data_IF_486509202020
#
_entry.id   IF_486509202020
#
_cell.length_a   1.000
_cell.length_b   1.000
_cell.length_c   1.000
_cell.angle_alpha   90.00
_cell.angle_beta   90.00
_cell.angle_gamma   90.00
#
_symmetry.space_group_name_H-M   'P 1'
#
loop_
_entity.id
_entity.type
_entity.pdbx_description
1 polymer ?
#
# COMPACT_ATOMS: atom_id res chain seq x y z
N UNK A 1 35.27 5.77 -2.55
CA UNK A 1 33.67 6.31 -2.17
C UNK A 1 32.68 5.72 -2.49
N UNK A 2 31.38 5.48 -2.10
CA UNK A 2 30.05 4.80 -2.28
C UNK A 2 29.61 5.28 -3.21
N UNK A 3 29.05 4.45 -4.47
CA UNK A 3 28.18 4.56 -5.22
C UNK A 3 26.75 5.10 -4.36
N UNK A 4 25.58 6.08 -5.24
CA UNK A 4 24.62 6.18 -4.77
C UNK A 4 23.73 4.81 -4.20
N UNK A 5 24.06 3.88 -5.65
CA UNK A 5 22.76 2.90 -4.60
C UNK A 5 23.81 2.30 -3.41
N UNK A 6 25.07 2.04 -3.53
CA UNK A 6 25.66 1.56 -2.11
C UNK A 6 25.41 2.13 -1.35
N UNK A 7 25.24 3.56 -0.82
CA UNK A 7 24.74 4.32 0.17
C UNK A 7 23.30 3.66 0.37
N UNK A 8 22.57 3.70 -0.75
CA UNK A 8 21.14 3.74 -0.30
C UNK A 8 20.88 2.34 0.47
N UNK A 9 21.49 0.81 -0.04
CA UNK A 9 21.68 -0.40 0.60
C UNK A 9 22.37 0.00 1.41
N UNK A 10 23.23 0.46 1.79
CA UNK A 10 23.53 0.34 3.33
C UNK A 10 22.75 1.26 4.17
N UNK A 11 22.47 2.19 3.88
CA UNK A 11 21.39 2.86 4.61
C UNK A 11 20.41 2.34 5.17
N UNK A 12 19.62 1.16 4.31
CA UNK A 12 18.52 0.14 4.49
C UNK A 12 18.59 -1.07 5.24
N UNK A 13 20.27 -1.31 5.24
CA UNK A 13 20.57 -2.39 6.49
C UNK A 13 21.14 -1.53 7.22
N UNK A 14 21.10 -0.51 7.59
CA UNK A 14 21.64 0.06 8.86
C UNK A 14 23.60 0.10 9.13
N UNK A 15 23.60 -0.04 8.01
CA UNK A 15 25.63 -0.01 7.92
C UNK A 15 25.94 1.72 7.65
N UNK A 16 27.33 1.36 8.21
CA UNK A 16 28.15 2.86 8.01
C UNK A 16 27.77 3.98 6.40
N UNK A 17 28.08 5.07 6.25
CA UNK A 17 28.25 5.36 5.47
C UNK A 17 29.01 6.56 5.10
N UNK A 18 29.68 6.85 3.77
CA UNK A 18 30.86 7.42 3.61
C UNK A 18 30.29 8.79 3.93
N UNK A 19 28.88 9.46 3.71
CA UNK A 19 27.78 10.81 4.03
C UNK A 19 26.32 10.26 4.47
N UNK A 20 25.66 11.13 4.12
CA UNK A 20 24.31 11.05 4.64
C UNK A 20 23.52 11.05 2.91
N UNK A 21 22.96 9.84 2.73
CA UNK A 21 22.02 9.79 1.77
C UNK A 21 20.74 10.37 1.58
N UNK A 22 20.69 11.75 1.27
CA UNK A 22 19.53 12.13 0.67
C UNK A 22 18.81 12.10 -0.65
N UNK A 23 17.46 12.04 -0.53
CA UNK A 23 16.56 11.81 -1.69
C UNK A 23 15.42 12.67 -1.48
N UNK A 24 14.90 13.21 -3.06
CA UNK A 24 13.43 14.04 -2.97
C UNK A 24 12.41 13.11 -2.58
N UNK A 25 11.55 13.41 -2.02
CA UNK A 25 10.36 12.80 -1.88
C UNK A 25 9.33 13.14 -2.44
N UNK A 26 9.61 14.59 -3.13
CA UNK A 26 8.52 15.34 -3.82
C UNK A 26 8.74 14.84 -5.26
N UNK A 27 8.00 14.10 -5.98
CA UNK A 27 7.78 13.82 -7.20
C UNK A 27 7.44 14.94 -8.50
N UNK A 28 7.93 15.37 -9.65
CA UNK A 28 7.36 16.04 -10.52
C UNK A 28 6.82 15.44 -11.80
N UNK A 29 5.83 16.22 -12.45
CA UNK A 29 5.61 15.49 -13.62
C UNK A 29 6.49 14.97 -14.69
N UNK A 30 6.50 13.50 -14.97
CA UNK A 30 7.67 12.83 -15.44
C UNK A 30 7.62 13.76 -16.95
N UNK A 31 6.40 14.46 -17.67
CA UNK A 31 6.24 14.87 -19.02
C UNK A 31 6.74 16.00 -18.83
N UNK A 32 6.70 16.62 -18.03
CA UNK A 32 7.11 18.43 -18.22
C UNK A 32 8.28 18.71 -18.32
N UNK A 33 8.55 19.49 -19.41
CA UNK A 33 10.06 19.66 -19.43
C UNK A 33 10.56 21.43 -18.70
N UNK A 34 9.32 21.86 -17.82
CA UNK A 34 9.62 22.99 -17.42
C UNK A 34 10.47 22.54 -16.08
N UNK A 35 10.54 21.59 -15.49
CA UNK A 35 11.10 20.60 -14.67
C UNK A 35 12.58 19.89 -14.56
N UNK A 36 13.09 20.18 -16.32
CA UNK A 36 14.13 19.00 -16.90
C UNK A 36 15.77 19.60 -15.76
N UNK A 37 15.69 21.00 -15.95
CA UNK A 37 16.87 21.60 -14.70
C UNK A 37 16.96 21.08 -13.49
N UNK A 38 15.36 20.98 -13.00
CA UNK A 38 15.77 20.40 -11.87
C UNK A 38 15.88 18.73 -11.33
N UNK A 39 14.92 18.01 -12.26
CA UNK A 39 15.59 16.50 -12.71
C UNK A 39 16.77 16.15 -13.08
N UNK A 40 17.96 17.03 -13.67
CA UNK A 40 19.03 17.05 -14.06
C UNK A 40 20.49 17.62 -12.86
N UNK A 41 19.39 18.72 -12.01
CA UNK A 41 20.19 18.88 -10.88
C UNK A 41 20.12 18.02 -9.57
N UNK A 42 18.86 16.96 -9.73
CA UNK A 42 18.52 15.69 -8.60
C UNK A 42 19.23 15.01 -9.34
N UNK A 43 19.22 14.72 -10.31
CA UNK A 43 20.11 13.67 -10.61
C UNK A 43 21.72 13.53 -10.44
N UNK A 44 21.77 14.23 -10.47
CA UNK A 44 23.50 14.97 -10.29
C UNK A 44 24.19 15.01 -8.86
N UNK A 45 23.03 15.68 -7.61
CA UNK A 45 23.35 15.73 -6.56
C UNK A 45 22.51 14.90 -5.49
N UNK A 46 21.76 14.09 -5.94
CA UNK A 46 21.27 13.25 -4.70
C UNK A 46 20.85 11.83 -5.24
N UNK A 47 20.63 11.00 -4.13
CA UNK A 47 20.04 9.39 -3.99
C UNK A 47 18.81 9.36 -5.00
N UNK A 48 18.66 8.51 -5.81
CA UNK A 48 17.32 8.38 -6.38
C UNK A 48 16.44 7.53 -5.82
N UNK A 49 15.43 7.34 -5.95
CA UNK A 49 14.50 6.49 -5.54
C UNK A 49 13.25 6.18 -6.29
N UNK A 50 13.53 4.76 -7.01
CA UNK A 50 12.28 4.34 -8.21
C UNK A 50 10.76 4.21 -7.59
N UNK A 51 10.14 3.76 -7.65
CA UNK A 51 9.40 3.11 -6.91
C UNK A 51 8.56 2.25 -8.13
N UNK A 52 8.15 0.77 -7.94
CA UNK A 52 7.55 -0.75 -8.29
C UNK A 52 6.16 -0.96 -7.23
N UNK A 53 5.28 -1.04 -7.94
CA UNK A 53 3.80 -1.15 -7.49
C UNK A 53 4.19 -2.99 -7.54
N UNK A 54 4.62 -3.50 -6.17
CA UNK A 54 3.98 -4.72 -5.90
C UNK A 54 2.50 -4.78 -5.51
N UNK A 55 1.54 -4.46 -5.72
CA UNK A 55 0.27 -4.94 -5.79
C UNK A 55 -0.20 -4.56 -6.71
N UNK A 56 0.33 -4.71 -8.06
CA UNK A 56 -0.39 -4.71 -9.25
C UNK A 56 -0.67 -6.06 -9.45
N UNK A 57 -0.02 -6.94 -8.85
CA UNK A 57 -0.25 -8.82 -8.98
C UNK A 57 -1.18 -9.58 -8.01
N UNK A 58 -1.64 -8.55 -7.57
CA UNK A 58 -2.80 -9.21 -6.44
C UNK A 58 -3.30 -9.35 -7.35
N UNK A 59 -4.52 -11.00 -7.52
CA UNK A 59 -5.48 -11.44 -8.32
C UNK A 59 -6.47 -10.63 -7.77
N UNK A 60 -7.25 -9.76 -8.99
CA UNK A 60 -8.80 -9.44 -8.33
C UNK A 60 -9.50 -10.67 -7.29
N UNK A 61 -9.71 -10.40 -6.30
CA UNK A 61 -10.70 -10.68 -5.81
C UNK A 61 -12.09 -10.52 -6.63
N UNK A 62 -13.08 -11.59 -7.13
CA UNK A 62 -13.74 -11.55 -7.66
C UNK A 62 -15.15 -10.22 -6.68
N UNK A 63 -14.45 -8.97 -7.09
CA UNK A 63 -15.67 -8.04 -6.71
C UNK A 63 -16.25 -7.49 -7.54
N UNK A 64 -17.98 -7.51 -6.57
CA UNK A 64 -18.90 -7.70 -7.55
C UNK A 64 -19.22 -6.08 -6.83
N UNK A 65 -18.84 -5.25 -7.97
CA UNK A 65 -19.66 -3.61 -7.62
C UNK A 65 -20.77 -3.25 -8.62
N UNK A 66 -21.71 -2.62 -6.84
CA UNK A 66 -22.90 -2.39 -7.53
C UNK A 66 -22.62 -0.59 -7.30
N UNK A 67 -23.35 0.14 -8.28
CA UNK A 67 -23.86 1.94 -8.17
C UNK A 67 -25.22 1.84 -8.03
N UNK A 68 -24.94 2.49 -6.97
CA UNK A 68 -27.04 2.80 -6.62
C UNK A 68 -26.69 3.73 -6.20
N UNK A 69 -27.80 5.05 -6.91
CA UNK A 69 -28.09 6.58 -6.82
C UNK A 69 -28.73 6.19 -5.13
N UNK A 70 -28.22 7.59 -4.65
CA UNK A 70 -28.21 7.99 -3.22
C UNK A 70 -28.81 9.31 -2.97
N UNK A 71 -28.24 10.61 -3.71
CA UNK A 71 -29.53 11.47 -3.59
C UNK A 71 -28.54 11.92 -4.96
N UNK A 72 -29.07 13.48 -5.57
CA UNK A 72 -29.06 14.37 -6.78
C UNK A 72 -27.26 14.29 -7.03
N UNK A 73 -26.67 14.30 -5.63
CA UNK A 73 -25.18 14.59 -5.61
C UNK A 73 -23.92 13.60 -5.20
N UNK A 74 -25.01 12.55 -4.98
CA UNK A 74 -24.46 11.33 -3.98
C UNK A 74 -24.24 9.77 -4.76
N UNK A 75 -23.31 9.10 -4.96
CA UNK A 75 -23.86 7.58 -5.52
C UNK A 75 -23.06 6.75 -4.73
N UNK A 76 -23.47 5.76 -4.54
CA UNK A 76 -23.49 4.90 -3.04
C UNK A 76 -23.08 3.61 -4.24
N UNK A 77 -21.63 3.30 -3.87
CA UNK A 77 -20.88 2.15 -4.30
C UNK A 77 -20.71 0.76 -3.25
N UNK A 78 -21.34 -0.19 -3.77
CA UNK A 78 -21.14 -1.50 -2.98
C UNK A 78 -20.63 -2.84 -3.02
N UNK A 79 -19.65 -3.13 -3.23
CA UNK A 79 -18.20 -4.18 -2.78
C UNK A 79 -18.79 -5.75 -2.39
N UNK A 80 -19.51 -6.17 -3.07
CA UNK A 80 -19.03 -7.78 -2.98
C UNK A 80 -18.10 -8.36 -3.03
N UNK A 81 -17.84 -8.66 -2.14
CA UNK A 81 -16.01 -9.65 -2.11
C UNK A 81 -16.57 -11.36 -1.50
N UNK A 82 -17.03 -12.07 -2.42
CA UNK A 82 -17.15 -13.67 -1.86
C UNK A 82 -16.34 -14.32 -1.25
N UNK A 83 -15.01 -14.16 -1.07
CA UNK A 83 -14.00 -14.79 -0.82
C UNK A 83 -13.49 -14.41 0.67
N UNK A 84 -13.94 -13.36 0.82
CA UNK A 84 -13.67 -12.68 2.77
C UNK A 84 -14.33 -13.20 3.75
N UNK A 85 -15.56 -14.17 3.17
CA UNK A 85 -16.28 -14.37 3.49
C UNK A 85 -17.42 -13.92 4.73
N UNK A 86 -18.14 -12.61 4.24
CA UNK A 86 -18.98 -11.73 4.28
C UNK A 86 -19.14 -10.95 3.16
N UNK A 87 -20.43 -10.23 3.29
CA UNK A 87 -20.86 -9.09 3.08
C UNK A 87 -20.51 -7.84 2.93
N UNK A 88 -19.09 -7.16 2.08
CA UNK A 88 -18.95 -5.88 2.79
C UNK A 88 -19.86 -4.97 1.79
N UNK A 89 -20.36 -3.87 2.12
CA UNK A 89 -20.53 -2.72 1.72
C UNK A 89 -20.26 -1.23 1.83
N UNK A 90 -19.41 -1.04 1.51
CA UNK A 90 -18.67 0.39 1.18
C UNK A 90 -19.69 1.73 0.70
N UNK A 91 -20.04 3.00 1.47
CA UNK A 91 -20.54 3.69 1.26
C UNK A 91 -19.30 5.44 0.45
N UNK A 92 -19.60 6.08 -0.31
CA UNK A 92 -18.74 6.73 -0.72
C UNK A 92 -19.85 7.85 -0.67
N UNK A 93 -19.48 8.69 -0.03
CA UNK A 93 -20.25 10.18 -0.25
C UNK A 93 -19.37 11.53 -0.50
N UNK A 94 -19.04 11.99 -1.88
CA UNK A 94 -18.15 12.18 -2.36
C UNK A 94 -19.00 13.84 -3.54
N UNK A 95 -18.58 15.03 -3.16
CA UNK A 95 -19.88 16.00 -3.69
C UNK A 95 -18.94 16.17 -5.20
N UNK A 96 -19.46 16.11 -6.21
CA UNK A 96 -18.56 16.22 -7.73
C UNK A 96 -18.13 17.83 -7.59
N UNK A 97 -17.99 18.43 -6.68
CA UNK A 97 -17.11 19.77 -6.60
C UNK A 97 -15.64 19.04 -6.13
N UNK A 98 -14.78 20.18 -6.93
CA UNK A 98 -13.52 19.60 -6.60
C UNK A 98 -12.62 20.51 -4.61
N UNK A 99 -13.77 20.45 -3.72
CA UNK A 99 -13.21 21.11 -2.69
C UNK A 99 -13.54 20.48 -1.51
N UNK A 100 -14.30 19.25 -2.36
CA UNK A 100 -14.98 18.18 -0.42
C UNK A 100 -14.24 17.62 -0.63
N UNK A 101 -13.65 16.77 1.00
CA UNK A 101 -12.72 15.31 0.69
C UNK A 101 -14.17 14.89 1.20
N UNK A 102 -14.08 13.41 0.18
CA UNK A 102 -15.21 12.34 0.72
C UNK A 102 -15.15 11.92 2.05
N UNK A 103 -16.28 11.73 2.31
CA UNK A 103 -16.37 11.32 4.01
C UNK A 103 -16.58 9.60 3.18
N UNK A 104 -15.52 8.98 3.70
CA UNK A 104 -15.29 7.44 3.74
C UNK A 104 -16.37 6.82 4.64
N UNK A 105 -17.36 6.23 4.43
CA UNK A 105 -18.04 5.56 6.21
C UNK A 105 -17.96 4.21 5.09
N UNK A 106 -17.30 3.38 6.04
CA UNK A 106 -17.29 1.72 5.28
C UNK A 106 -18.41 1.33 6.59
N UNK A 107 -19.37 0.12 5.89
CA UNK A 107 -20.78 -0.70 7.24
C UNK A 107 -20.33 -1.97 7.17
N UNK A 108 -19.47 -2.84 7.94
CA UNK A 108 -19.54 -4.13 7.81
C UNK A 108 -20.90 -4.47 8.05
N UNK A 109 -21.75 -4.89 7.32
CA UNK A 109 -22.99 -5.53 7.38
C UNK A 109 -23.02 -7.33 7.59
N UNK A 110 -22.99 -8.14 8.61
CA UNK A 110 -23.27 -9.44 9.02
C UNK A 110 -21.57 -10.18 9.11
N UNK A 111 -21.26 -10.45 9.50
CA UNK A 111 -19.98 -11.07 9.59
C UNK A 111 -20.67 -12.34 10.17
N UNK A 112 -20.48 -13.43 9.22
CA UNK A 112 -20.61 -14.83 9.38
C UNK A 112 -19.40 -15.58 8.78
N UNK A 113 -18.65 -15.88 10.17
CA UNK A 113 -17.56 -16.50 10.53
C UNK A 113 -17.61 -18.00 9.06
N UNK A 114 -16.68 -18.02 8.25
CA UNK A 114 -16.67 -18.47 7.38
C UNK A 114 -15.28 -19.47 7.23
N UNK A 115 -15.00 -20.98 7.44
CA UNK A 115 -14.17 -21.27 7.85
C UNK A 115 -12.99 -21.66 6.94
N UNK A 116 -13.17 -20.86 6.07
CA UNK A 116 -11.92 -20.28 4.51
C UNK A 116 -11.97 -19.76 3.75
N UNK A 117 -10.86 -18.71 4.00
CA UNK A 117 -10.68 -17.40 3.42
C UNK A 117 -9.59 -18.21 2.29
N UNK A 118 -10.28 -17.99 1.30
CA UNK A 118 -9.13 -18.52 -0.07
C UNK A 118 -7.31 -17.22 -0.03
N UNK A 119 -6.58 -17.39 0.01
CA UNK A 119 -5.55 -16.87 -0.28
C UNK A 119 -5.55 -16.39 -2.02
N UNK A 120 -5.27 -15.36 -1.83
CA UNK A 120 -4.71 -14.54 -3.10
C UNK A 120 -3.84 -15.40 -3.69
N UNK A 121 -3.93 -15.43 -4.89
CA UNK A 121 -3.21 -16.25 -6.23
C UNK A 121 -2.37 -14.80 -6.63
N UNK A 122 -0.93 -14.95 -7.02
CA UNK A 122 -0.47 -14.12 -7.76
C UNK A 122 0.34 -14.48 -8.84
N UNK A 123 -0.09 -13.72 -9.76
CA UNK A 123 -0.11 -14.05 -11.21
C UNK A 123 0.67 -12.49 -11.86
N UNK A 124 1.66 -12.48 -12.85
CA UNK A 124 1.59 -11.22 -13.88
C UNK A 124 3.17 -11.12 -14.27
N UNK A 125 3.41 -10.08 -15.09
CA UNK A 125 4.46 -9.94 -15.88
C UNK A 125 5.65 -9.20 -14.60
N UNK A 126 6.84 -9.13 -14.34
CA UNK A 126 7.24 -8.02 -13.33
C UNK A 126 8.58 -7.70 -14.42
N UNK A 127 8.39 -7.65 -15.75
CA UNK A 127 9.63 -6.76 -16.52
C UNK A 127 9.23 -5.31 -16.54
N UNK A 128 8.66 -4.16 -16.07
CA UNK A 128 9.01 -3.29 -15.39
C UNK A 128 9.48 -3.06 -14.34
N UNK A 129 9.79 -3.52 -13.22
CA UNK A 129 10.88 -3.70 -12.52
C UNK A 129 11.81 -4.09 -13.07
N UNK A 130 12.63 -4.43 -14.05
CA UNK A 130 13.93 -4.80 -14.65
C UNK A 130 14.15 -3.51 -15.58
N UNK A 131 12.80 -3.20 -15.90
CA UNK A 131 13.19 -1.66 -16.25
C UNK A 131 13.72 -1.02 -15.72
N UNK A 132 12.60 -0.70 -14.73
CA UNK A 132 12.90 0.30 -13.20
C UNK A 132 14.61 0.10 -12.94
N UNK A 133 15.46 -0.93 -13.08
CA UNK A 133 16.72 -1.30 -12.29
C UNK A 133 17.72 -0.50 -13.53
N UNK A 134 17.34 -0.84 -14.80
CA UNK A 134 18.37 -0.44 -15.88
C UNK A 134 18.14 0.89 -15.68
N UNK A 135 16.97 1.43 -15.88
CA UNK A 135 17.08 3.54 -16.07
C UNK A 135 17.63 3.94 -14.62
N UNK A 136 17.72 3.15 -13.44
CA UNK A 136 17.98 3.92 -12.56
C UNK A 136 19.45 3.83 -12.01
N UNK A 137 20.15 2.49 -12.89
CA UNK A 137 21.59 2.10 -13.15
C UNK A 137 21.70 2.50 -11.53
N UNK A 138 22.99 3.03 -11.32
CA UNK A 138 23.65 3.16 -9.84
C UNK A 138 23.43 4.33 -8.84
N UNK A 139 22.79 5.50 -9.79
CA UNK A 139 22.00 6.48 -9.33
C UNK A 139 21.22 6.10 -7.80
N UNK A 140 20.63 4.96 -7.46
CA UNK A 140 19.61 4.71 -6.74
C UNK A 140 18.91 3.65 -6.87
N UNK A 141 18.01 3.19 -5.80
CA UNK A 141 17.68 2.05 -5.94
C UNK A 141 16.22 1.92 -6.14
N UNK A 142 15.34 0.83 -6.18
CA UNK A 142 13.56 0.37 -6.79
C UNK A 142 13.50 -0.22 -5.59
N UNK A 143 12.39 0.75 -5.00
CA UNK A 143 11.70 0.42 -3.56
C UNK A 143 10.34 -0.26 -4.30
N UNK A 144 10.28 -1.07 -3.80
CA UNK A 144 8.97 -2.08 -3.77
C UNK A 144 7.98 -2.25 -2.98
N UNK A 145 6.66 -1.32 -3.00
CA UNK A 145 5.56 -0.82 -2.02
C UNK A 145 4.76 -2.18 -2.09
N UNK A 146 4.68 -2.81 -0.88
CA UNK A 146 3.99 -3.48 -0.52
C UNK A 146 2.21 -2.95 -0.10
N UNK A 147 2.49 -1.63 -0.15
CA UNK A 147 1.26 -1.24 0.19
C UNK A 147 0.79 -0.91 1.67
N UNK A 148 -0.26 -0.72 2.37
CA UNK A 148 -0.46 -0.55 3.86
C UNK A 148 -0.56 -1.68 4.20
N UNK A 149 0.32 -1.76 5.50
CA UNK A 149 0.49 -2.69 6.62
C UNK A 149 -0.70 -3.56 6.92
N UNK A 150 -1.14 -4.81 7.62
CA UNK A 150 -2.24 -5.20 7.70
C UNK A 150 -2.95 -4.62 8.63
N UNK A 151 -2.29 -3.54 9.74
CA UNK A 151 -3.49 -3.03 10.75
C UNK A 151 -3.90 -1.70 9.59
N UNK A 152 -3.33 -0.77 8.61
CA UNK A 152 -3.56 0.09 7.96
C UNK A 152 -5.07 -0.36 7.10
N UNK A 153 -4.70 -1.33 6.44
CA UNK A 153 -5.29 -2.36 5.68
C UNK A 153 -6.91 -2.22 5.65
N UNK A 154 -7.03 -2.64 7.17
CA UNK A 154 -8.04 -2.96 7.87
C UNK A 154 -8.85 -1.41 8.66
N UNK A 155 -7.96 -0.76 8.94
CA UNK A 155 -7.94 0.64 9.26
C UNK A 155 -9.00 1.48 7.95
N UNK A 156 -8.37 1.26 6.98
CA UNK A 156 -9.18 1.80 5.89
C UNK A 156 -10.27 1.08 4.99
N UNK A 157 -10.33 -0.27 5.77
CA UNK A 157 -11.36 -0.55 5.17
C UNK A 157 -12.66 -0.52 6.41
N UNK A 158 -12.27 -0.24 7.76
CA UNK A 158 -14.14 0.05 8.56
C UNK A 158 -13.63 1.79 8.74
N UNK A 159 -12.65 2.40 8.44
CA UNK A 159 -12.37 3.72 8.80
C UNK A 159 -11.77 3.96 10.38
N UNK A 160 -10.91 4.69 10.78
CA UNK A 160 -10.15 4.79 11.95
C UNK A 160 -10.99 4.62 13.22
N UNK A 161 -12.13 5.40 13.45
CA UNK A 161 -12.77 5.42 14.27
C UNK A 161 -13.12 4.09 14.93
N UNK A 162 -13.87 3.22 13.67
CA UNK A 162 -14.61 1.79 13.94
C UNK A 162 -13.38 0.94 13.88
N UNK A 163 -12.43 1.27 13.16
CA UNK A 163 -11.14 0.36 14.00
C UNK A 163 -10.80 0.16 14.86
N UNK A 164 -10.80 1.30 15.95
CA UNK A 164 -10.20 1.46 17.30
C UNK A 164 -11.48 0.95 18.33
N UNK A 165 -12.65 1.45 17.80
CA UNK A 165 -13.80 0.84 18.42
C UNK A 165 -13.53 -1.07 18.71
N UNK A 166 -13.71 -1.67 16.80
CA UNK A 166 -13.47 -2.97 17.31
C UNK A 166 -12.11 -3.68 17.13
N UNK A 167 -11.39 -2.49 17.31
CA UNK A 167 -9.92 -3.06 18.42
C UNK A 167 -10.08 -3.69 19.93
N UNK A 168 -10.91 -2.76 20.30
CA UNK A 168 -11.03 -3.12 21.67
C UNK A 168 -12.40 -3.78 21.74
N UNK A 169 -13.84 -3.98 21.16
CA UNK A 169 -14.94 -4.81 21.51
C UNK A 169 -14.72 -6.25 20.93
N UNK A 170 -14.59 -6.20 19.47
CA UNK A 170 -13.99 -7.46 18.83
C UNK A 170 -13.02 -7.67 17.96
N UNK A 171 -11.52 -7.71 19.29
CA UNK A 171 -10.20 -7.59 19.16
C UNK A 171 -10.12 -9.23 18.31
N UNK A 172 -10.64 -10.04 18.61
CA UNK A 172 -10.34 -11.75 18.14
C UNK A 172 -10.83 -11.31 16.47
N UNK A 173 -11.71 -10.79 15.58
CA UNK A 173 -12.16 -10.84 14.37
C UNK A 173 -11.01 -9.53 13.59
N UNK A 174 -10.48 -8.46 14.63
CA UNK A 174 -9.62 -7.59 13.98
C UNK A 174 -8.14 -8.03 13.63
N UNK A 175 -7.77 -9.05 14.70
CA UNK A 175 -6.34 -9.73 14.80
C UNK A 175 -6.92 -11.04 13.52
N UNK A 176 -8.17 -11.46 13.46
CA UNK A 176 -8.36 -12.76 12.50
C UNK A 176 -7.69 -12.30 10.67
N UNK A 177 -8.21 -11.24 10.97
CA UNK A 177 -8.47 -9.96 9.30
C UNK A 177 -6.99 -9.34 9.18
N UNK A 178 -6.26 -9.17 10.00
CA UNK A 178 -4.73 -8.72 10.26
C UNK A 178 -4.01 -10.04 10.22
N UNK A 179 -4.18 -11.03 10.20
CA UNK A 179 -3.71 -12.06 9.89
C UNK A 179 -3.80 -12.87 8.95
N UNK A 180 -4.92 -12.40 8.41
CA UNK A 180 -5.30 -12.95 6.71
C UNK A 180 -4.43 -12.21 5.99
N UNK A 181 -4.54 -10.06 5.95
CA UNK A 181 -3.69 -9.59 5.36
C UNK A 181 -2.27 -9.58 5.21
N UNK A 182 -1.81 -10.32 6.13
CA UNK A 182 -0.52 -11.10 6.50
C UNK A 182 -0.10 -11.52 5.80
N UNK A 183 -1.14 -12.72 5.91
CA UNK A 183 -0.75 -13.85 4.95
C UNK A 183 -0.82 -13.31 3.42
N UNK A 184 -1.63 -12.43 2.78
CA UNK A 184 -1.35 -11.96 1.67
C UNK A 184 -0.20 -11.50 1.12
N UNK A 185 0.09 -10.35 2.07
CA UNK A 185 1.37 -9.74 1.67
C UNK A 185 2.85 -10.62 1.96
N UNK A 186 2.81 -11.98 2.43
CA UNK A 186 3.99 -13.28 2.96
C UNK A 186 3.99 -13.62 1.13
N UNK A 187 2.64 -13.90 1.07
CA UNK A 187 2.32 -14.83 -0.22
C UNK A 187 2.77 -13.93 -1.49
N UNK A 188 2.63 -12.48 -0.99
CA UNK A 188 3.00 -11.50 -2.53
C UNK A 188 4.26 -11.73 -2.49
N UNK A 189 5.00 -11.24 -1.61
CA UNK A 189 6.77 -10.84 -1.72
C UNK A 189 6.97 -12.33 -1.69
N UNK A 190 7.01 -13.63 -1.34
CA UNK A 190 7.18 -14.86 -1.89
C UNK A 190 7.16 -14.81 -3.63
N UNK A 191 6.12 -14.15 -3.98
CA UNK A 191 5.93 -14.37 -5.56
C UNK A 191 7.17 -13.21 -6.34
N UNK A 192 7.46 -12.08 -5.66
CA UNK A 192 7.64 -10.95 -6.25
C UNK A 192 9.30 -11.62 -6.07
N UNK A 193 9.91 -11.80 -4.60
CA UNK A 193 10.97 -12.88 -4.72
C UNK A 193 11.68 -14.15 -5.67
N UNK A 194 10.37 -15.22 -6.16
CA UNK A 194 10.76 -15.79 -6.98
C UNK A 194 11.01 -15.22 -8.72
N UNK A 195 10.31 -13.85 -8.54
CA UNK A 195 10.76 -13.76 -10.03
C UNK A 195 11.47 -12.40 -10.23
N UNK A 196 12.47 -11.99 -8.73
CA UNK A 196 13.78 -11.58 -8.67
C UNK A 196 13.50 -9.88 -8.33
N UNK A 197 12.54 -9.90 -7.74
CA UNK A 197 11.39 -8.30 -7.46
C UNK A 197 12.12 -7.89 -6.45
N UNK A 198 13.22 -7.65 -5.57
CA UNK A 198 13.74 -6.45 -4.60
C UNK A 198 14.79 -6.35 -4.43
N UNK A 199 15.32 -5.94 -3.81
CA UNK A 199 15.22 -6.11 -2.01
C UNK A 199 14.88 -5.35 -1.42
N UNK A 200 14.62 -3.93 -1.70
CA UNK A 200 14.10 -2.92 -0.93
C UNK A 200 12.51 -3.33 -1.27
N UNK A 201 11.73 -3.66 0.35
CA UNK A 201 10.49 -3.73 0.32
C UNK A 201 9.89 -2.08 1.36
N UNK A 202 8.65 -1.44 1.10
CA UNK A 202 8.15 -0.39 2.16
C UNK A 202 7.05 -1.11 2.01
N UNK A 203 6.03 -0.46 3.10
CA UNK A 203 4.74 -0.73 3.39
C UNK A 203 4.49 0.61 3.88
N UNK A 204 3.41 1.46 3.79
CA UNK A 204 2.53 2.93 4.91
C UNK A 204 1.15 1.83 5.98
N UNK A 205 1.01 2.84 6.53
CA UNK A 205 0.15 2.82 7.47
C UNK A 205 1.17 2.11 9.08
N UNK A 206 2.25 2.29 9.67
CA UNK A 206 2.80 1.86 10.38
C UNK A 206 1.96 2.52 12.08
N UNK A 207 1.62 3.63 11.31
CA UNK A 207 1.00 4.45 12.98
C UNK A 207 0.56 3.29 13.68
N UNK A 208 -1.19 2.96 12.93
CA UNK A 208 -1.81 1.86 13.33
C UNK A 208 -1.45 0.85 13.95
N UNK A 209 -0.20 0.38 14.23
CA UNK A 209 0.20 -0.39 15.39
C UNK A 209 1.06 0.27 16.13
N UNK A 210 0.95 1.51 16.43
CA UNK A 210 1.85 2.22 17.51
C UNK A 210 0.67 3.19 19.05
N UNK A 211 0.93 3.56 19.60
CA UNK A 211 0.23 4.10 20.23
C UNK A 211 0.07 5.90 19.50
N UNK A 212 -1.24 5.96 19.66
CA UNK A 212 -2.34 5.78 20.65
C UNK A 212 -3.26 4.68 20.29
N UNK A 213 -3.38 4.30 19.09
CA UNK A 213 -4.44 3.78 18.36
C UNK A 213 -4.18 2.33 18.84
N UNK A 214 -2.58 1.72 19.32
CA UNK A 214 -2.90 0.42 20.06
C UNK A 214 -1.87 0.33 21.05
N UNK A 215 -2.20 -0.68 22.25
CA UNK A 215 -1.48 -0.71 23.38
C UNK A 215 -0.12 -1.55 22.73
N UNK A 216 1.08 -1.37 23.55
CA UNK A 216 2.19 -2.27 23.37
C UNK A 216 2.24 -3.84 24.08
N UNK A 217 1.37 -4.13 24.40
CA UNK A 217 0.54 -5.45 24.50
C UNK A 217 -0.08 -6.28 23.30
N UNK A 218 -0.74 -5.40 22.09
CA UNK A 218 -1.60 -5.90 21.04
C UNK A 218 -0.33 -5.89 19.97
#
# INVERSE_FOLDING_TARGET
>A
MLTRKERLKKRYYYQELDRPAVYSRTGFPKNDSSYDKLKSFLRQYTELKASFNGRAFDSPYPIEKSIEPYSDAFQKRAYDAENIGGRFAQQFAGQFDQSARPARNVFVKGYQRRRKISLAVFVGDVSGFCQSLRDIGDDGIVDVSLGLNPAGFIAELFGTENFVMFSVTDCEIVHLLMRYQMEVILERVKFLLANGVGPFFSMLDQEYITPPLRSPKD
#
